data_IF_927500991937
#
_entry.id   IF_927500991937
#
_cell.length_a   1.000
_cell.length_b   1.000
_cell.length_c   1.000
_cell.angle_alpha   90.00
_cell.angle_beta   90.00
_cell.angle_gamma   90.00
#
_symmetry.space_group_name_H-M   'P 1'
#
loop_
_entity.id
_entity.type
_entity.pdbx_description
1 polymer ?
#
# COMPACT_ATOMS: atom_id res chain seq x y z
N UNK A 1 -20.42 -6.63 13.37
CA UNK A 1 -19.06 -7.13 12.22
C UNK A 1 -17.81 -6.56 12.00
N UNK A 2 -16.95 -7.08 12.92
CA UNK A 2 -15.82 -5.65 12.60
C UNK A 2 -15.00 -6.29 12.29
N UNK A 3 -14.86 -6.50 11.09
CA UNK A 3 -14.09 -7.27 9.68
C UNK A 3 -13.46 -5.48 9.21
N UNK A 4 -12.68 -5.40 9.70
CA UNK A 4 -11.45 -4.09 8.50
C UNK A 4 -10.77 -4.52 8.03
N UNK A 5 -11.24 -4.01 6.70
CA UNK A 5 -10.30 -4.08 5.26
C UNK A 5 -8.66 -3.58 5.59
N UNK A 6 -7.78 -4.53 5.64
CA UNK A 6 -6.21 -4.35 5.97
C UNK A 6 -5.67 -3.40 4.89
N UNK A 7 -5.17 -2.41 5.00
CA UNK A 7 -4.68 -1.21 3.61
C UNK A 7 -3.30 -1.14 4.34
N UNK A 8 -2.42 -1.06 2.84
CA UNK A 8 -1.13 -0.92 2.76
C UNK A 8 -0.39 -0.10 2.36
N UNK A 9 -0.13 1.12 2.78
CA UNK A 9 -0.12 2.29 2.13
C UNK A 9 1.86 2.23 1.40
N UNK A 10 1.70 2.28 -0.33
CA UNK A 10 2.78 2.46 -1.09
C UNK A 10 3.04 4.03 -1.43
N UNK A 11 4.19 4.34 -0.59
CA UNK A 11 4.60 5.85 -0.89
C UNK A 11 5.81 6.27 -1.12
N UNK A 12 6.50 7.03 -1.99
CA UNK A 12 7.51 7.40 -1.27
C UNK A 12 8.12 8.80 -0.83
N UNK A 13 6.98 9.53 -0.45
CA UNK A 13 6.82 10.74 0.07
C UNK A 13 6.76 10.50 1.26
N UNK A 14 7.72 10.48 2.54
CA UNK A 14 7.49 10.32 3.70
C UNK A 14 6.43 11.27 4.57
N UNK A 15 6.01 12.46 3.93
CA UNK A 15 5.53 13.15 4.72
C UNK A 15 4.09 13.01 3.81
N UNK A 16 3.79 12.61 2.93
CA UNK A 16 2.76 12.69 2.04
C UNK A 16 1.84 11.27 2.86
N UNK A 17 2.86 10.00 2.64
CA UNK A 17 2.52 8.74 3.47
C UNK A 17 2.38 8.73 5.04
N UNK A 18 2.77 9.62 5.96
CA UNK A 18 2.43 9.83 7.32
C UNK A 18 0.96 10.34 7.61
N UNK A 19 0.82 11.46 6.42
CA UNK A 19 -0.22 11.74 6.17
C UNK A 19 -1.08 11.35 5.69
N UNK A 20 -1.42 10.30 5.42
CA UNK A 20 -2.66 9.40 4.54
C UNK A 20 -2.49 8.15 5.64
N UNK A 21 -1.17 7.70 5.95
CA UNK A 21 -2.15 6.92 7.14
C UNK A 21 -2.45 7.23 8.16
N UNK A 22 -2.25 8.48 8.65
CA UNK A 22 -3.25 8.74 9.83
C UNK A 22 -4.34 9.02 9.19
N UNK A 23 -4.67 9.67 8.29
CA UNK A 23 -6.24 10.20 8.03
C UNK A 23 -7.03 8.73 7.98
N UNK A 24 -6.03 7.82 7.01
CA UNK A 24 -6.80 5.98 7.16
C UNK A 24 -6.99 5.12 8.57
N UNK A 25 -5.96 5.49 9.25
CA UNK A 25 -6.14 5.30 10.52
C UNK A 25 -7.44 5.70 11.32
N UNK A 26 -7.45 6.60 11.17
CA UNK A 26 -9.13 7.42 11.72
C UNK A 26 -10.18 6.57 10.92
N UNK A 27 -10.34 5.96 10.00
CA UNK A 27 -11.77 5.54 9.96
C UNK A 27 -11.91 4.07 10.03
N UNK A 28 -12.77 3.53 10.59
CA UNK A 28 -12.92 2.47 11.23
C UNK A 28 -13.10 1.25 10.26
N UNK A 29 -13.19 1.94 8.81
CA UNK A 29 -13.19 0.69 7.82
C UNK A 29 -12.05 -0.18 7.25
N UNK A 30 -10.89 0.73 7.86
CA UNK A 30 -9.68 0.08 7.34
C UNK A 30 -8.62 0.38 8.82
N UNK A 31 -7.91 -1.08 8.22
CA UNK A 31 -6.94 -1.22 9.21
C UNK A 31 -5.61 -1.10 8.85
N UNK A 32 -4.60 0.23 8.57
CA UNK A 32 -3.37 0.26 7.78
C UNK A 32 -2.50 -0.95 8.34
N UNK A 33 -2.12 -1.89 7.95
CA UNK A 33 -0.89 -3.03 8.68
C UNK A 33 0.52 -2.69 8.39
N UNK A 34 0.63 -1.27 7.18
CA UNK A 34 1.84 -1.37 7.21
C UNK A 34 2.21 -0.39 6.21
N UNK A 35 3.26 -0.37 5.91
CA UNK A 35 3.66 0.86 4.27
C UNK A 35 4.82 0.18 3.97
N UNK A 36 5.70 0.98 2.29
CA UNK A 36 5.98 0.36 1.51
C UNK A 36 6.64 1.76 0.61
N UNK A 37 8.08 1.82 0.69
CA UNK A 37 8.43 3.52 -0.16
C UNK A 37 8.47 3.30 -1.45
N UNK A 38 8.17 2.06 -2.11
CA UNK A 38 8.66 1.85 -3.02
C UNK A 38 7.67 0.36 -3.80
N UNK A 39 8.10 0.10 -5.24
CA UNK A 39 7.36 -0.81 -5.31
C UNK A 39 7.81 -2.25 -5.00
N UNK A 40 9.14 -2.43 -5.06
CA UNK A 40 10.29 -3.41 -4.66
C UNK A 40 9.82 -3.87 -3.29
N UNK A 41 10.14 -2.66 -2.20
CA UNK A 41 9.35 -3.00 -0.96
C UNK A 41 8.18 -3.61 -0.53
N UNK A 42 7.20 -2.99 -1.34
CA UNK A 42 5.79 -3.33 -1.17
C UNK A 42 6.07 -4.83 -1.92
N UNK A 43 6.49 -5.59 -2.81
CA UNK A 43 6.41 -6.83 -2.94
C UNK A 43 6.92 -7.84 -2.24
N UNK A 44 8.23 -7.22 -1.29
CA UNK A 44 8.36 -7.85 0.10
C UNK A 44 7.51 -8.18 0.75
N UNK A 45 6.68 -6.94 1.11
CA UNK A 45 5.61 -6.91 2.28
C UNK A 45 4.38 -7.57 2.09
N UNK A 46 3.86 -7.42 1.28
CA UNK A 46 2.81 -8.02 0.62
C UNK A 46 2.34 -9.21 0.90
N UNK A 47 3.64 -10.41 1.13
CA UNK A 47 3.02 -11.89 1.14
C UNK A 47 3.51 -12.16 2.97
N UNK A 48 4.09 -11.15 3.60
CA UNK A 48 3.67 -10.92 4.75
C UNK A 48 2.90 -10.21 5.51
N UNK A 49 2.36 -8.96 5.19
CA UNK A 49 0.97 -8.24 5.69
C UNK A 49 -0.02 -8.63 5.15
N UNK A 50 -0.39 -9.54 4.15
CA UNK A 50 -1.47 -9.68 3.59
C UNK A 50 -2.70 -8.66 3.33
N UNK A 51 -2.23 -7.68 3.17
CA UNK A 51 -3.51 -6.69 2.83
C UNK A 51 -4.34 -6.99 1.74
N UNK A 52 -5.41 -6.58 2.05
CA UNK A 52 -6.18 -6.40 1.52
C UNK A 52 -6.61 -5.35 0.08
N UNK A 53 -5.79 -4.51 0.30
CA UNK A 53 -5.59 -2.88 -0.22
C UNK A 53 -4.63 -2.25 -0.21
N UNK A 54 -4.31 -1.60 -1.37
CA UNK A 54 -2.83 -1.14 -1.61
C UNK A 54 -3.65 0.78 -1.81
N UNK A 55 -3.00 1.13 -1.43
CA UNK A 55 -3.11 2.83 -2.28
C UNK A 55 -1.49 3.19 -2.67
N UNK A 56 -1.60 3.29 -3.68
CA UNK A 56 -0.21 3.56 -4.66
C UNK A 56 0.12 4.85 -5.01
N UNK A 57 1.45 5.16 -4.78
CA UNK A 57 1.69 6.48 -5.75
C UNK A 57 1.98 6.03 -7.24
N UNK A 58 1.03 6.85 -7.93
CA UNK A 58 1.67 6.67 -9.73
C UNK A 58 2.86 6.57 -10.25
N UNK A 59 3.75 7.43 -9.74
CA UNK A 59 5.00 7.99 -9.78
C UNK A 59 6.17 7.92 -9.48
N UNK A 60 6.15 6.51 -8.27
CA UNK A 60 7.21 6.66 -8.24
C UNK A 60 8.59 5.64 -8.42
N UNK A 61 9.57 6.32 -8.15
CA UNK A 61 10.57 6.14 -8.53
C UNK A 61 11.20 4.61 -9.02
N UNK A 62 11.86 4.54 -10.06
CA UNK A 62 11.93 3.08 -10.46
C UNK A 62 11.24 2.44 -11.15
N UNK A 63 9.65 2.65 -11.15
CA UNK A 63 8.53 1.63 -11.34
C UNK A 63 7.23 2.80 -10.87
N UNK A 64 6.54 2.59 -12.39
CA UNK A 64 5.46 3.58 -12.12
C UNK A 64 4.15 3.13 -11.39
N UNK A 65 3.30 3.19 -10.94
CA UNK A 65 2.02 2.44 -10.30
C UNK A 65 1.36 1.63 -11.29
N UNK A 66 1.20 2.06 -12.63
CA UNK A 66 0.80 1.06 -13.32
C UNK A 66 1.78 -0.55 -13.65
N UNK A 67 2.83 0.01 -14.05
CA UNK A 67 3.67 -1.64 -13.84
C UNK A 67 3.32 -2.00 -12.79
N UNK A 68 3.79 -1.45 -11.58
CA UNK A 68 3.51 -2.12 -10.66
C UNK A 68 2.53 -3.00 -10.42
N UNK A 69 1.81 -2.39 -11.02
CA UNK A 69 0.13 -3.35 -11.33
C UNK A 69 0.16 -4.36 -11.90
N UNK A 70 0.57 -4.16 -12.63
CA UNK A 70 0.52 -5.43 -14.19
C UNK A 70 1.32 -6.47 -13.64
N UNK A 71 2.65 -6.62 -12.70
CA UNK A 71 3.61 -6.74 -11.51
C UNK A 71 2.65 -8.05 -11.25
N UNK A 72 1.49 -7.67 -10.33
CA UNK A 72 1.37 -8.36 -9.53
C UNK A 72 -0.01 -9.06 -10.13
N UNK A 73 -1.25 -8.39 -10.92
CA UNK A 73 -1.89 -9.14 -11.58
C UNK A 73 -1.17 -10.82 -12.51
N UNK A 74 -1.00 -10.58 -13.17
CA UNK A 74 -0.14 -12.63 -13.63
C UNK A 74 -0.08 -13.21 -12.86
N UNK A 75 -0.08 -12.90 -11.58
CA UNK A 75 0.33 -14.03 -10.45
C UNK A 75 -1.22 -14.73 -10.66
N UNK A 76 -1.62 -14.28 -10.82
CA UNK A 76 -2.86 -15.23 -10.81
C UNK A 76 -3.76 -15.88 -12.36
#
# INVERSE_FOLDING_TARGET
MDHKLKLMVVDDSPLFRTWLIHSLSADDRFQVVGYAVNALDAQEKIPLLQPDMLTLDIEMPGMSGIEFLKQLLPVH
#
